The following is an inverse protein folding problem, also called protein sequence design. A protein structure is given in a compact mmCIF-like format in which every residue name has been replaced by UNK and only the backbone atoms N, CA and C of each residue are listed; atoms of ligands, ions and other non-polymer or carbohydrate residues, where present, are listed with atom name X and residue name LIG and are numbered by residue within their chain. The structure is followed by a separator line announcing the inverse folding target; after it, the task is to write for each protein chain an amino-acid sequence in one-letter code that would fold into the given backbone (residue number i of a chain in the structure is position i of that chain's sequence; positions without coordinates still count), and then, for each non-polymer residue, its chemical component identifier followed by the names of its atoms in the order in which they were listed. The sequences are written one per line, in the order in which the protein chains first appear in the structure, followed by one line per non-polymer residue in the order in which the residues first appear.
data_IF_786772577587
#
_entry.id   IF_786772577587
#
_cell.length_a   1.000
_cell.length_b   1.000
_cell.length_c   1.000
_cell.angle_alpha   90.00
_cell.angle_beta   90.00
_cell.angle_gamma   90.00
#
_symmetry.space_group_name_H-M   'P 1'
#
loop_
_entity.id
_entity.type
_entity.pdbx_description
1 polymer ?
#
# COMPACT_ATOMS: atom_id res chain seq x y z
N UNK A 1 -12.70 14.16 5.77
CA UNK A 1 -11.40 14.90 5.35
C UNK A 1 -9.93 14.44 6.64
N UNK A 2 -10.47 14.60 7.70
CA UNK A 2 -9.57 13.73 8.58
C UNK A 2 -9.14 12.80 8.63
N UNK A 3 -9.80 11.50 8.43
CA UNK A 3 -9.32 10.31 8.57
C UNK A 3 -7.97 9.64 7.59
N UNK A 4 -8.20 10.44 6.38
CA UNK A 4 -7.07 10.11 5.41
C UNK A 4 -5.95 10.79 5.62
N UNK A 5 -5.35 12.21 6.33
CA UNK A 5 -4.47 12.89 6.74
C UNK A 5 -3.81 11.80 8.14
N UNK A 6 -4.54 11.19 8.97
CA UNK A 6 -4.37 10.10 9.74
C UNK A 6 -3.73 9.02 9.65
N UNK A 7 -4.59 8.51 8.30
CA UNK A 7 -4.09 7.10 8.07
C UNK A 7 -2.78 7.01 7.29
N UNK A 8 -2.19 8.25 6.70
CA UNK A 8 -1.20 8.47 6.10
C UNK A 8 0.07 8.67 7.13
N UNK A 9 -0.24 9.35 8.26
CA UNK A 9 0.87 9.58 9.16
C UNK A 9 1.05 8.35 9.73
N UNK A 10 0.01 7.48 9.89
CA UNK A 10 0.36 6.01 11.16
C UNK A 10 0.97 5.23 9.81
N UNK A 11 0.83 5.39 8.79
CA UNK A 11 1.47 4.06 8.01
C UNK A 11 2.75 4.58 8.24
N UNK A 12 3.13 5.73 7.38
CA UNK A 12 4.52 6.52 7.53
C UNK A 12 5.54 6.33 9.16
N UNK A 13 4.71 6.51 9.86
CA UNK A 13 5.43 6.75 11.51
C UNK A 13 5.49 4.79 11.69
N UNK A 14 4.63 3.92 11.37
CA UNK A 14 4.59 2.47 11.07
C UNK A 14 6.09 1.89 10.56
N UNK A 15 6.26 2.38 9.08
CA UNK A 15 6.87 2.51 8.42
C UNK A 15 8.41 2.61 9.19
N UNK A 16 8.62 3.96 10.12
CA UNK A 16 9.60 4.63 10.10
C UNK A 16 10.04 3.84 11.96
N UNK A 17 9.04 3.67 12.39
CA UNK A 17 9.22 2.70 13.64
C UNK A 17 9.82 1.05 13.12
N UNK A 18 9.29 0.63 11.80
CA UNK A 18 9.48 -0.73 11.99
C UNK A 18 10.77 -1.04 11.46
N UNK A 19 11.28 0.25 10.86
CA UNK A 19 12.85 -0.23 9.84
C UNK A 19 13.62 0.23 10.93
N UNK A 20 13.50 1.22 12.42
CA UNK A 20 14.02 1.46 13.34
C UNK A 20 14.33 0.50 14.60
N UNK A 21 13.65 -0.16 14.48
CA UNK A 21 13.05 -1.45 15.25
C UNK A 21 14.23 -2.68 14.65
N UNK A 22 14.21 -2.97 13.46
CA UNK A 22 14.62 -3.70 13.01
C UNK A 22 16.57 -3.44 12.50
N UNK A 23 16.67 -2.38 12.89
CA UNK A 23 17.87 -1.65 12.05
C UNK A 23 18.63 -1.98 13.78
N UNK A 24 18.18 -1.73 14.94
CA UNK A 24 18.64 -1.56 16.42
C UNK A 24 18.38 -3.28 16.86
N UNK A 25 17.22 -3.48 16.90
CA UNK A 25 16.90 -5.01 17.03
C UNK A 25 17.97 -6.32 16.71
N UNK A 26 18.24 -6.24 15.15
CA UNK A 26 18.65 -7.49 14.44
C UNK A 26 20.18 -7.72 15.35
N UNK A 27 21.33 -6.75 15.36
CA UNK A 27 22.44 -7.27 16.07
C UNK A 27 21.87 -8.09 17.17
N UNK A 28 21.40 -7.43 18.31
CA UNK A 28 20.86 -7.01 19.65
C UNK A 28 20.48 -8.80 19.53
N UNK A 29 19.37 -9.07 18.77
CA UNK A 29 18.62 -10.55 18.74
C UNK A 29 19.99 -11.67 17.93
N UNK A 30 21.20 -11.29 17.59
CA UNK A 30 21.87 -12.28 16.89
C UNK A 30 23.40 -12.53 17.98
N UNK A 31 23.57 -11.44 19.17
CA UNK A 31 24.27 -11.03 20.02
C UNK A 31 25.21 -12.42 20.46
N UNK A 32 24.38 -13.29 20.59
CA UNK A 32 25.47 -14.66 21.67
C UNK A 32 25.99 -15.50 20.24
N UNK A 33 25.93 -14.67 18.67
CA UNK A 33 26.51 -15.74 17.89
C UNK A 33 27.26 -15.03 16.84
N UNK A 34 27.85 -13.84 17.55
CA UNK A 34 28.46 -12.14 17.00
C UNK A 34 30.01 -12.70 17.47
N UNK A 35 30.85 -12.01 16.87
CA UNK A 35 31.71 -11.30 17.22
C UNK A 35 31.93 -10.12 18.27
N UNK A 36 32.60 -9.59 19.67
CA UNK A 36 32.88 -8.52 20.20
C UNK A 36 32.46 -7.22 19.03
N UNK A 37 33.13 -7.54 18.25
CA UNK A 37 33.22 -6.43 17.03
C UNK A 37 32.94 -6.90 15.47
N UNK A 38 31.44 -6.30 15.06
CA UNK A 38 31.41 -6.06 13.75
C UNK A 38 31.98 -5.89 12.65
N UNK A 39 32.42 -6.53 11.50
CA UNK A 39 33.07 -5.87 10.41
C UNK A 39 31.66 -5.29 10.04
N UNK A 40 31.73 -3.86 9.80
CA UNK A 40 30.61 -3.04 8.76
C UNK A 40 31.62 -2.61 7.48
N UNK A 41 32.33 -2.61 7.43
CA UNK A 41 33.08 -2.15 6.12
C UNK A 41 33.98 -2.74 5.53
N UNK A 42 34.03 -3.39 4.18
CA UNK A 42 34.51 -3.51 3.30
C UNK A 42 35.36 -3.02 2.34
N UNK A 43 36.58 -3.54 1.48
CA UNK A 43 37.35 -2.60 0.52
C UNK A 43 36.31 -3.32 -0.94
N UNK A 44 36.82 -2.40 -1.39
CA UNK A 44 36.42 -2.32 -3.04
C UNK A 44 35.84 -3.82 -3.43
N UNK A 45 37.07 -4.52 -3.20
CA UNK A 45 37.00 -6.40 -3.54
C UNK A 45 36.19 -7.04 -2.78
N UNK A 46 35.23 -6.31 -1.72
CA UNK A 46 34.68 -7.36 -1.16
C UNK A 46 35.13 -8.53 -0.05
N UNK A 47 36.17 -8.82 -0.13
CA UNK A 47 36.98 -10.14 0.50
C UNK A 47 37.65 -9.85 2.11
N UNK A 48 37.98 -8.59 2.09
CA UNK A 48 38.55 -7.98 3.55
C UNK A 48 38.08 -6.89 3.82
N UNK A 49 37.70 -7.28 5.10
CA UNK A 49 36.99 -6.25 6.30
C UNK A 49 38.15 -5.67 6.42
N UNK A 50 38.29 -3.70 6.11
CA UNK A 50 39.17 -2.77 6.68
C UNK A 50 38.43 -2.03 7.91
N UNK A 51 37.06 -1.66 8.22
CA UNK A 51 36.29 -1.38 9.38
C UNK A 51 35.15 -2.13 9.96
N UNK A 52 35.49 -1.72 11.01
CA UNK A 52 34.53 -2.52 12.53
C UNK A 52 33.89 -1.45 13.31
N UNK A 53 33.32 -2.06 14.19
CA UNK A 53 32.38 -1.32 15.31
C UNK A 53 31.49 -2.62 16.39
N UNK A 54 31.89 -1.83 17.23
CA UNK A 54 31.49 -2.42 18.28
C UNK A 54 29.63 -3.00 18.51
N UNK A 55 29.19 -4.30 18.68
CA UNK A 55 28.11 -4.24 18.91
C UNK A 55 26.81 -2.81 18.89
N UNK A 56 27.49 -2.65 19.98
CA UNK A 56 26.27 -1.38 20.07
C UNK A 56 25.98 -0.08 19.09
N UNK A 57 27.05 -0.01 18.56
CA UNK A 57 27.29 1.08 17.61
C UNK A 57 26.76 0.24 16.16
N UNK A 58 26.77 -0.74 15.95
CA UNK A 58 26.10 -1.47 14.74
C UNK A 58 24.61 -1.53 15.30
N UNK A 59 24.03 -1.50 16.04
CA UNK A 59 23.05 -1.58 16.43
C UNK A 59 22.23 0.32 16.33
N UNK A 60 22.90 1.20 16.87
CA UNK A 60 22.38 2.62 17.38
C UNK A 60 22.81 3.17 16.51
N UNK A 61 23.90 3.36 14.95
CA UNK A 61 24.48 4.29 14.10
C UNK A 61 23.43 4.42 13.02
N UNK A 62 23.00 2.64 12.32
CA UNK A 62 22.31 2.73 11.54
C UNK A 62 20.82 3.49 12.38
N UNK A 63 20.31 3.02 12.49
CA UNK A 63 19.06 3.48 13.57
C UNK A 63 18.68 4.56 13.47
N UNK A 64 19.87 5.42 14.21
CA UNK A 64 20.17 7.05 13.99
C UNK A 64 20.20 7.65 12.74
N UNK A 65 20.95 7.26 11.74
CA UNK A 65 21.18 7.80 10.52
C UNK A 65 19.41 7.72 9.31
N UNK A 66 19.46 6.62 10.14
CA UNK A 66 17.43 6.52 9.56
C UNK A 66 16.96 7.04 10.03
N UNK A 67 16.45 7.39 11.33
CA UNK A 67 15.86 8.51 11.89
C UNK A 67 16.46 9.84 11.52
N UNK A 68 17.28 10.29 11.72
CA UNK A 68 17.95 11.70 10.83
C UNK A 68 17.06 11.93 9.71
N UNK A 69 17.76 10.60 9.11
CA UNK A 69 17.05 11.00 7.06
C UNK A 69 15.74 11.07 7.37
N UNK A 70 14.78 10.30 8.26
CA UNK A 70 13.32 10.43 8.15
C UNK A 70 12.83 11.63 8.56
N UNK A 71 13.45 12.08 9.48
CA UNK A 71 13.32 13.68 10.36
C UNK A 71 13.32 14.49 9.24
N UNK A 72 14.90 14.58 8.26
CA UNK A 72 15.16 15.43 7.76
C UNK A 72 14.09 15.70 6.52
N UNK A 73 13.47 14.16 6.01
CA UNK A 73 12.37 14.08 4.69
C UNK A 73 10.98 14.50 5.42
N UNK A 74 10.62 13.88 6.71
CA UNK A 74 9.43 14.17 6.87
C UNK A 74 8.94 15.41 7.40
N UNK A 75 9.60 16.48 8.10
CA UNK A 75 9.84 17.82 8.77
C UNK A 75 9.11 18.96 8.18
N UNK A 76 10.29 19.20 6.97
CA UNK A 76 9.61 20.16 5.62
C UNK A 76 8.54 19.67 5.14
N UNK A 77 8.27 18.70 4.47
CA UNK A 77 7.06 18.26 3.77
C UNK A 77 6.05 18.13 4.97
N UNK A 78 6.24 17.88 6.25
CA UNK A 78 5.16 18.28 7.21
C UNK A 78 4.46 20.35 7.07
N UNK A 79 5.61 20.80 7.01
CA UNK A 79 5.71 22.26 6.26
C UNK A 79 5.28 22.58 5.10
N UNK A 80 5.82 21.77 4.01
CA UNK A 80 5.42 22.72 2.92
C UNK A 80 3.68 21.96 2.33
N UNK A 81 2.93 21.37 3.17
CA UNK A 81 1.70 20.96 2.56
C UNK A 81 0.89 20.15 1.80
N UNK A 82 0.03 19.40 1.51
CA UNK A 82 -0.54 18.18 0.81
C UNK A 82 0.70 17.75 -0.48
N UNK A 83 0.54 18.95 -1.25
CA UNK A 83 1.18 18.48 -2.25
C UNK A 83 2.89 17.98 -2.42
N UNK A 84 3.26 18.41 -1.48
CA UNK A 84 4.96 17.46 -1.43
C UNK A 84 4.98 16.04 -0.72
N UNK A 85 3.98 15.74 -0.52
CA UNK A 85 3.60 14.76 0.86
C UNK A 85 3.57 13.02 0.11
N UNK A 86 3.79 13.03 -1.07
CA UNK A 86 4.34 11.90 -2.05
C UNK A 86 5.60 11.53 -1.95
N UNK A 87 6.48 12.69 -1.95
CA UNK A 87 7.81 12.19 -2.30
C UNK A 87 8.48 11.51 -0.89
N UNK A 88 7.68 11.75 0.19
CA UNK A 88 8.09 11.03 1.42
C UNK A 88 8.30 9.56 1.23
N UNK A 89 7.12 8.66 0.59
CA UNK A 89 6.85 7.42 0.16
C UNK A 89 8.37 6.97 -0.87
N UNK A 90 8.26 8.06 -2.11
CA UNK A 90 9.02 7.65 -2.52
C UNK A 90 10.68 7.79 -2.43
N UNK A 91 10.87 8.37 -0.87
CA UNK A 91 12.19 8.45 -0.68
C UNK A 91 12.55 7.30 0.35
N UNK A 92 11.86 7.27 1.39
CA UNK A 92 11.94 6.73 2.52
C UNK A 92 11.39 5.13 2.65
N UNK A 93 10.76 4.55 1.26
CA UNK A 93 10.94 3.31 1.23
C UNK A 93 11.81 2.64 0.44
N UNK A 94 12.75 2.93 -0.46
CA UNK A 94 13.93 2.60 -0.99
C UNK A 94 14.97 2.55 -0.45
N UNK A 95 14.80 3.69 0.35
CA UNK A 95 16.21 3.99 1.86
C UNK A 95 15.62 2.93 2.36
N UNK A 96 14.72 2.75 3.38
CA UNK A 96 14.53 1.81 4.58
C UNK A 96 14.82 0.22 4.15
N UNK A 97 14.93 0.18 2.56
CA UNK A 97 15.21 -0.76 2.15
C UNK A 97 15.96 -1.57 2.19
N UNK A 98 16.98 -0.24 1.59
CA UNK A 98 18.62 -0.83 1.61
C UNK A 98 19.09 -0.72 3.12
N UNK A 99 18.93 -0.05 3.82
CA UNK A 99 19.63 -0.04 5.46
C UNK A 99 19.37 -1.32 6.16
N UNK A 100 18.04 -1.46 6.39
CA UNK A 100 17.46 -3.18 6.42
C UNK A 100 17.99 -4.53 5.51
N UNK A 101 18.43 -4.12 4.45
CA UNK A 101 19.00 -5.10 3.79
C UNK A 101 20.63 -5.31 3.77
N UNK A 102 21.38 -3.96 4.20
CA UNK A 102 22.73 -3.88 4.36
C UNK A 102 22.53 -4.57 6.05
N UNK A 103 21.74 -4.19 6.96
CA UNK A 103 21.62 -4.68 8.35
C UNK A 103 22.15 -6.28 8.35
N UNK A 104 21.01 -6.71 7.84
CA UNK A 104 21.04 -8.45 7.42
C UNK A 104 21.89 -8.81 6.64
N UNK A 105 22.81 -8.11 6.15
CA UNK A 105 23.91 -8.31 5.36
C UNK A 105 25.01 -8.74 5.96
N UNK A 106 25.53 -7.33 6.92
CA UNK A 106 26.46 -7.25 7.61
C UNK A 106 26.17 -8.54 9.13
N UNK A 107 24.83 -8.55 9.40
CA UNK A 107 24.41 -10.05 10.47
C UNK A 107 25.18 -11.31 10.33
N UNK A 108 24.78 -11.31 8.57
CA UNK A 108 25.05 -12.51 8.28
C UNK A 108 26.45 -12.91 8.02
N UNK A 109 27.23 -12.11 7.52
CA UNK A 109 28.47 -11.74 7.01
C UNK A 109 29.57 -12.04 8.46
N UNK A 110 28.95 -11.80 9.67
CA UNK A 110 29.67 -11.93 10.89
C UNK A 110 28.83 -13.31 12.05
N UNK A 111 27.99 -13.38 11.47
CA UNK A 111 27.24 -14.85 12.14
C UNK A 111 28.13 -15.97 12.49
N UNK A 112 28.38 -16.17 13.08
CA UNK A 112 29.57 -17.07 13.87
C UNK A 112 30.83 -17.38 13.46
N UNK A 113 31.20 -16.58 13.49
CA UNK A 113 32.61 -15.73 13.61
C UNK A 113 33.23 -15.62 14.77
N UNK A 114 34.55 -16.37 15.01
CA UNK A 114 35.53 -15.91 15.96
C UNK A 114 35.68 -13.91 16.18
N UNK A 115 36.62 -13.82 14.85
CA UNK A 115 36.80 -12.64 14.93
C UNK A 115 36.27 -11.54 13.17
N UNK A 116 35.98 -10.66 13.19
CA UNK A 116 35.43 -9.65 12.37
C UNK A 116 35.98 -9.90 11.08
N UNK A 117 37.53 -10.28 11.21
CA UNK A 117 38.24 -9.91 10.14
C UNK A 117 37.97 -11.60 9.17
N UNK A 118 37.28 -12.42 9.70
CA UNK A 118 36.86 -13.54 9.15
C UNK A 118 35.76 -13.53 8.11
N UNK A 119 35.17 -12.34 8.30
CA UNK A 119 33.46 -11.77 7.96
C UNK A 119 33.80 -11.83 6.02
N UNK A 120 33.21 -12.40 5.54
CA UNK A 120 33.17 -12.19 4.04
C UNK A 120 32.29 -11.52 3.43
N UNK A 121 31.85 -10.53 2.42
CA UNK A 121 30.56 -9.76 1.95
C UNK A 121 30.30 -10.40 0.47
N UNK A 122 29.70 -11.49 0.29
CA UNK A 122 29.46 -11.55 -1.60
C UNK A 122 28.67 -10.70 -2.01
N UNK A 123 29.26 -9.78 -3.11
CA UNK A 123 28.77 -9.01 -4.27
C UNK A 123 27.73 -9.36 -4.63
N UNK A 124 27.10 -10.06 -4.77
CA UNK A 124 25.73 -10.55 -5.36
C UNK A 124 24.61 -10.21 -4.24
N UNK A 125 25.02 -10.24 -2.93
CA UNK A 125 23.98 -9.64 -1.72
C UNK A 125 24.01 -7.90 -1.83
N UNK A 126 25.02 -7.17 -2.08
CA UNK A 126 24.73 -5.56 -2.72
C UNK A 126 23.82 -5.55 -3.93
N UNK A 127 24.05 -5.86 -5.08
CA UNK A 127 23.54 -6.28 -5.92
C UNK A 127 21.97 -6.36 -5.54
N UNK A 128 21.91 -7.66 -5.37
CA UNK A 128 20.25 -8.04 -4.88
C UNK A 128 19.65 -6.87 -3.87
N UNK A 129 20.49 -6.02 -2.86
CA UNK A 129 19.54 -4.56 -2.07
C UNK A 129 19.35 -3.50 -3.40
N UNK A 130 20.33 -3.31 -3.80
CA UNK A 130 20.09 -2.42 -4.77
C UNK A 130 18.84 -2.52 -6.06
N UNK A 131 19.00 -3.70 -6.17
CA UNK A 131 17.50 -4.39 -7.14
C UNK A 131 16.34 -4.19 -6.67
N UNK A 132 16.61 -4.57 -5.00
CA UNK A 132 15.19 -4.35 -4.17
C UNK A 132 15.12 -3.18 -4.08
N UNK A 133 15.77 -2.21 -3.78
CA UNK A 133 15.57 -0.72 -3.27
C UNK A 133 15.08 -0.46 -4.62
N UNK A 134 15.97 -0.62 -6.29
CA UNK A 134 15.07 0.15 -7.26
C UNK A 134 13.54 -0.38 -7.16
N UNK A 135 13.43 -1.47 -7.17
CA UNK A 135 12.01 -2.03 -7.19
C UNK A 135 10.64 -1.33 -6.49
N UNK A 136 11.36 -0.99 -5.13
CA UNK A 136 10.71 -0.41 -4.38
C UNK A 136 9.99 0.88 -4.53
N UNK A 137 11.11 1.69 -5.40
CA UNK A 137 11.48 3.37 -5.55
C UNK A 137 10.29 2.99 -6.76
N UNK A 138 10.79 1.92 -7.63
CA UNK A 138 9.47 2.50 -8.75
C UNK A 138 8.10 1.70 -8.04
N UNK A 139 7.68 0.74 -7.27
CA UNK A 139 6.49 0.45 -6.63
C UNK A 139 6.13 1.74 -6.08
N UNK A 140 6.58 2.56 -4.87
CA UNK A 140 5.99 4.03 -4.51
C UNK A 140 5.64 5.10 -5.52
N UNK A 141 6.82 5.26 -7.16
CA UNK A 141 6.48 6.13 -7.70
C UNK A 141 4.97 5.77 -8.42
N UNK A 142 5.07 4.27 -8.68
CA UNK A 142 3.57 3.66 -9.34
C UNK A 142 2.30 4.06 -8.38
N UNK A 143 2.41 3.67 -7.28
CA UNK A 143 1.55 4.13 -6.57
C UNK A 143 1.18 5.61 -5.99
N UNK A 144 2.13 6.57 -6.23
CA UNK A 144 1.55 8.00 -6.06
C UNK A 144 1.16 8.47 -7.57
N UNK A 145 1.61 8.26 -8.40
CA UNK A 145 1.37 9.05 -9.91
C UNK A 145 -0.26 8.05 -9.73
N UNK A 146 -0.56 6.98 -10.15
CA UNK A 146 -2.08 6.81 -10.24
C UNK A 146 -3.00 7.09 -9.34
N UNK A 147 -2.52 7.58 -7.94
CA UNK A 147 -3.59 8.25 -6.85
C UNK A 147 -3.60 9.93 -7.28
N UNK A 148 -2.69 10.39 -7.64
CA UNK A 148 -2.50 12.36 -8.37
C UNK A 148 -3.78 12.26 -9.35
N UNK A 149 -3.75 11.42 -10.43
CA UNK A 149 -4.61 11.42 -11.19
C UNK A 149 -6.44 11.22 -11.24
N UNK A 150 -6.74 10.85 -9.99
CA UNK A 150 -7.79 11.16 -9.27
C UNK A 150 -8.27 12.40 -8.35
N UNK A 151 -7.69 13.29 -8.03
CA UNK A 151 -7.75 14.19 -6.92
C UNK A 151 -7.93 15.44 -7.41
N UNK A 152 -7.87 15.69 -8.96
CA UNK A 152 -8.15 16.79 -9.16
C UNK A 152 -9.27 17.79 -10.09
N UNK A 153 -10.90 17.57 -9.97
CA UNK A 153 -12.34 17.79 -10.06
C UNK A 153 -12.92 18.32 -8.79
N UNK A 154 -11.89 18.64 -7.30
CA UNK A 154 -12.87 19.26 -6.47
C UNK A 154 -13.54 20.75 -6.71
N UNK A 155 -14.36 20.82 -7.83
CA UNK A 155 -15.17 22.14 -8.07
C UNK A 155 -16.34 22.06 -7.51
N UNK A 156 -16.58 23.31 -6.78
CA UNK A 156 -17.62 23.55 -5.68
C UNK A 156 -18.94 23.89 -6.68
N UNK A 157 -19.67 23.50 -6.24
CA UNK A 157 -20.49 23.95 -6.84
C UNK A 157 -21.92 23.39 -5.51
N UNK A 158 -22.73 24.30 -5.08
CA UNK A 158 -23.84 25.54 -5.88
C UNK A 158 -24.95 24.59 -5.82
N UNK A 159 -25.91 24.78 -4.81
CA UNK A 159 -27.23 24.16 -4.60
C UNK A 159 -28.37 24.30 -5.96
N UNK A 160 -28.67 23.08 -6.13
CA UNK A 160 -29.75 22.69 -6.91
C UNK A 160 -29.43 21.35 -7.52
N UNK A 161 -30.27 20.39 -6.98
CA UNK A 161 -30.52 19.36 -8.04
C UNK A 161 -31.72 19.67 -9.17
N UNK A 162 -31.17 19.78 -10.14
CA UNK A 162 -32.24 18.70 -11.55
C UNK A 162 -31.34 17.70 -12.34
N UNK A 163 -32.44 17.01 -13.00
CA UNK A 163 -31.76 16.14 -14.19
C UNK A 163 -30.17 16.91 -15.11
N UNK A 164 -29.14 16.48 -14.68
CA UNK A 164 -28.10 17.06 -15.70
C UNK A 164 -28.56 16.51 -17.27
N UNK A 165 -28.60 18.08 -17.84
CA UNK A 165 -28.65 17.81 -19.57
C UNK A 165 -27.24 18.21 -19.76
N UNK A 166 -26.75 17.02 -20.48
CA UNK A 166 -25.31 16.89 -21.16
C UNK A 166 -25.50 17.54 -22.21
N UNK A 167 -24.13 18.47 -21.88
CA UNK A 167 -23.90 19.71 -22.91
C UNK A 167 -23.43 18.76 -24.54
N UNK A 168 -24.24 19.33 -25.40
CA UNK A 168 -23.80 18.40 -26.64
C UNK A 168 -21.99 18.15 -26.99
N UNK A 169 -21.39 17.66 -26.93
CA UNK A 169 -19.89 17.47 -27.19
C UNK A 169 -18.90 17.83 -25.80
N UNK A 170 -19.94 17.63 -24.57
CA UNK A 170 -18.98 17.25 -23.35
C UNK A 170 -18.65 16.00 -22.99
N UNK A 171 -17.77 15.26 -22.47
CA UNK A 171 -17.68 14.22 -21.85
C UNK A 171 -17.90 14.19 -20.51
N UNK A 172 -18.96 13.69 -20.10
CA UNK A 172 -19.08 13.49 -18.06
C UNK A 172 -18.06 12.41 -17.91
N UNK A 173 -17.36 12.56 -16.57
CA UNK A 173 -17.14 11.26 -16.04
C UNK A 173 -17.36 11.17 -14.64
N UNK A 174 -18.33 10.67 -13.94
CA UNK A 174 -18.73 10.49 -11.93
C UNK A 174 -17.40 9.54 -12.12
N UNK A 175 -16.97 10.01 -10.83
CA UNK A 175 -15.91 8.90 -9.98
C UNK A 175 -15.80 8.84 -8.79
N UNK A 176 -15.63 7.79 -7.71
CA UNK A 176 -16.20 7.94 -6.57
C UNK A 176 -15.06 6.77 -5.65
N UNK A 177 -14.20 7.68 -4.87
CA UNK A 177 -13.37 6.32 -4.09
C UNK A 177 -13.63 5.86 -2.66
N UNK A 178 -14.15 5.16 -2.21
CA UNK A 178 -14.03 4.37 -1.17
C UNK A 178 -12.97 3.55 -0.47
N UNK A 179 -12.35 4.09 0.89
CA UNK A 179 -11.35 2.93 1.46
C UNK A 179 -11.74 2.74 2.43
N UNK A 180 -11.32 1.96 3.69
CA UNK A 180 -11.43 0.90 5.09
C UNK A 180 -10.19 1.28 5.68
N UNK A 181 -9.58 2.47 6.51
CA UNK A 181 -8.93 2.46 7.38
C UNK A 181 -7.98 1.32 8.16
N UNK A 182 -8.65 0.84 8.26
CA UNK A 182 -8.50 -0.89 9.43
C UNK A 182 -8.04 -1.52 8.85
N UNK A 183 -8.42 -1.69 7.24
CA UNK A 183 -7.74 -2.60 6.59
C UNK A 183 -6.53 -2.34 6.31
N UNK A 184 -6.31 -0.79 5.67
CA UNK A 184 -4.65 -0.45 5.33
C UNK A 184 -3.98 -0.12 6.64
N UNK A 185 -4.25 -0.05 7.98
CA UNK A 185 -3.64 -0.36 9.08
C UNK A 185 -3.14 -1.92 9.37
N UNK A 186 -4.15 -2.64 8.92
CA UNK A 186 -3.94 -4.30 8.74
C UNK A 186 -2.99 -4.71 7.82
N UNK A 187 -2.80 -4.23 6.72
CA UNK A 187 -2.51 -4.29 5.32
C UNK A 187 -0.57 -3.75 5.77
N UNK A 188 -0.82 -3.17 6.55
CA UNK A 188 0.37 -2.29 6.95
C UNK A 188 1.71 -2.44 7.97
N UNK A 189 0.71 -3.22 9.36
CA UNK A 189 1.13 -4.28 10.12
C UNK A 189 1.76 -5.43 9.83
N UNK A 190 0.67 -6.28 8.95
CA UNK A 190 1.30 -7.76 8.63
C UNK A 190 2.01 -7.43 7.29
N UNK A 191 2.17 -6.19 6.63
CA UNK A 191 3.29 -6.39 5.94
C UNK A 191 4.79 -5.89 6.06
N UNK A 192 4.68 -5.21 7.63
CA UNK A 192 5.90 -4.95 8.56
C UNK A 192 6.45 -6.21 8.84
N UNK A 193 5.70 -6.96 9.49
CA UNK A 193 5.56 -8.20 9.87
C UNK A 193 6.29 -9.22 8.76
N UNK A 194 5.78 -9.01 7.81
CA UNK A 194 6.42 -9.81 6.63
C UNK A 194 8.04 -9.37 5.95
N UNK A 195 8.40 -8.32 5.82
CA UNK A 195 9.08 -7.96 6.02
C UNK A 195 10.62 -7.79 6.75
N UNK A 196 9.98 -7.58 8.38
CA UNK A 196 10.73 -8.01 9.37
C UNK A 196 11.26 -9.85 9.17
N UNK A 197 10.45 -10.35 8.93
CA UNK A 197 10.58 -12.17 8.92
C UNK A 197 11.78 -12.32 7.32
N UNK A 198 11.03 -11.85 6.64
CA UNK A 198 12.58 -11.66 5.68
C UNK A 198 13.66 -11.32 6.14
N UNK A 199 13.90 -10.53 6.52
CA UNK A 199 15.10 -9.38 6.75
C UNK A 199 16.28 -10.88 7.59
N UNK A 200 14.57 -10.93 9.17
CA UNK A 200 15.56 -12.08 9.69
C UNK A 200 16.17 -13.20 9.28
N UNK A 201 15.36 -13.65 8.12
CA UNK A 201 15.56 -15.48 7.34
C UNK A 201 16.42 -14.61 6.51
N UNK A 202 16.78 -13.94 5.93
CA UNK A 202 18.01 -13.17 4.92
C UNK A 202 19.64 -12.98 6.24
N UNK A 203 19.24 -12.55 7.26
CA UNK A 203 20.27 -12.58 8.28
C UNK A 203 20.50 -13.56 9.00
N UNK A 204 20.24 -15.03 8.97
CA UNK A 204 20.27 -16.42 9.34
C UNK A 204 20.07 -16.50 10.95
N UNK A 205 19.23 -15.21 11.26
CA UNK A 205 18.48 -15.06 12.69
C UNK A 205 18.09 -16.48 13.22
N UNK A 206 17.37 -17.34 12.79
CA UNK A 206 16.18 -18.52 13.21
C UNK A 206 16.48 -19.25 11.89
N UNK A 207 15.98 -20.66 12.24
CA UNK A 207 15.52 -21.82 11.55
C UNK A 207 14.56 -20.97 10.06
N UNK A 208 15.23 -21.52 9.12
CA UNK A 208 14.16 -21.37 8.04
C UNK A 208 12.89 -21.22 7.77
N UNK A 209 12.17 -22.42 8.09
CA UNK A 209 11.05 -23.33 8.25
C UNK A 209 9.59 -22.10 8.70
N UNK A 210 10.19 -21.69 10.31
CA UNK A 210 9.43 -20.87 10.62
C UNK A 210 9.21 -19.48 10.47
N UNK A 211 10.41 -18.81 10.02
CA UNK A 211 10.67 -17.15 9.10
C UNK A 211 10.20 -17.43 8.09
N UNK A 212 9.76 -18.19 7.62
CA UNK A 212 9.19 -18.40 5.84
C UNK A 212 7.81 -18.77 5.89
N UNK A 213 7.26 -19.65 7.05
CA UNK A 213 6.06 -19.53 7.37
C UNK A 213 5.42 -17.96 7.45
N UNK A 214 5.73 -17.65 8.14
CA UNK A 214 5.87 -16.28 8.98
C UNK A 214 5.31 -15.22 7.78
N UNK A 215 6.57 -15.13 6.69
CA UNK A 215 6.99 -14.45 5.92
C UNK A 215 5.98 -14.77 5.36
N UNK A 216 5.51 -15.85 4.67
CA UNK A 216 4.32 -16.20 3.56
C UNK A 216 2.93 -15.82 4.42
N UNK A 217 3.05 -16.36 5.46
CA UNK A 217 1.98 -15.94 5.44
C UNK A 217 1.20 -14.49 6.02
N UNK A 218 2.10 -13.67 6.43
CA UNK A 218 1.93 -12.24 6.71
C UNK A 218 2.00 -11.41 5.29
N UNK A 219 2.48 -12.19 4.21
CA UNK A 219 2.87 -11.28 2.91
C UNK A 219 1.31 -11.34 2.30
N UNK A 220 0.80 -13.17 2.31
CA UNK A 220 -0.47 -12.90 1.76
C UNK A 220 -1.60 -12.36 2.89
N UNK A 221 -1.58 -12.34 4.19
CA UNK A 221 -2.99 -11.49 4.53
C UNK A 221 -2.26 -9.77 4.48
N UNK A 222 -1.45 -9.10 4.37
CA UNK A 222 -1.27 -7.70 3.92
C UNK A 222 -1.45 -7.72 2.55
N UNK A 223 -1.16 -8.50 1.15
CA UNK A 223 -1.83 -8.31 -0.37
C UNK A 223 -3.51 -8.51 -0.15
N UNK A 224 -3.61 -9.37 0.72
CA UNK A 224 -5.06 -9.53 0.47
C UNK A 224 -5.74 -8.20 1.23
N UNK A 225 -5.42 -8.28 2.28
CA UNK A 225 -5.98 -6.81 3.00
C UNK A 225 -5.65 -5.51 2.29
N UNK A 226 -4.66 -5.46 1.49
CA UNK A 226 -4.26 -4.00 0.86
C UNK A 226 -5.23 -3.83 -0.35
N UNK A 227 -5.29 -5.27 -1.30
CA UNK A 227 -6.52 -5.37 -1.98
C UNK A 227 -7.65 -4.90 -1.93
N UNK A 228 -8.26 -5.10 -0.99
CA UNK A 228 -9.52 -5.15 0.08
C UNK A 228 -9.73 -3.94 0.16
N UNK A 229 -8.93 -2.67 0.91
CA UNK A 229 -8.59 -2.04 1.11
C UNK A 229 -9.31 -0.20 0.72
N UNK A 230 -9.56 -0.47 -0.47
CA UNK A 230 -10.01 0.52 -1.31
C UNK A 230 -10.88 -0.10 -2.21
N UNK A 231 -12.05 0.67 -2.77
CA UNK A 231 -12.95 0.49 -4.21
C UNK A 231 -13.05 1.80 -4.91
N UNK A 232 -12.75 1.55 -5.93
CA UNK A 232 -12.90 3.23 -7.17
C UNK A 232 -13.84 2.39 -7.87
N UNK A 233 -15.08 3.46 -8.21
CA UNK A 233 -15.82 3.75 -8.73
C UNK A 233 -16.19 4.44 -9.85
N UNK A 234 -16.23 4.38 -11.07
CA UNK A 234 -15.84 5.05 -12.21
C UNK A 234 -17.19 4.74 -13.81
N UNK A 235 -17.92 6.18 -13.61
CA UNK A 235 -18.88 6.00 -14.85
C UNK A 235 -18.20 6.91 -16.08
N UNK A 236 -18.45 6.21 -17.02
CA UNK A 236 -18.31 7.11 -18.29
C UNK A 236 -18.70 6.29 -19.36
N UNK A 237 -18.80 7.18 -21.06
CA UNK A 237 -19.34 6.41 -21.60
C UNK A 237 -19.04 5.12 -22.01
N UNK A 238 -17.93 4.59 -21.60
CA UNK A 238 -17.23 2.94 -21.73
C UNK A 238 -18.31 2.10 -20.59
N UNK A 239 -19.34 2.90 -19.55
CA UNK A 239 -19.89 2.06 -18.72
C UNK A 239 -19.56 1.96 -17.25
N UNK A 240 -19.79 1.56 -16.45
CA UNK A 240 -19.26 1.52 -15.19
C UNK A 240 -17.85 0.55 -14.51
N UNK A 241 -17.24 1.10 -14.65
CA UNK A 241 -15.70 0.23 -13.98
C UNK A 241 -15.65 0.69 -12.16
N UNK A 242 -15.57 -0.90 -11.96
CA UNK A 242 -15.22 -0.85 -9.92
C UNK A 242 -14.12 -1.94 -10.14
N UNK A 243 -13.45 -0.91 -9.90
CA UNK A 243 -11.56 -0.97 -9.56
C UNK A 243 -11.13 -1.49 -7.98
N UNK A 244 -10.32 -2.43 -7.81
CA UNK A 244 -10.31 -2.78 -6.06
C UNK A 244 -8.94 -2.13 -5.99
N UNK A 245 -8.52 -2.09 -4.45
CA UNK A 245 -7.11 -1.81 -4.15
C UNK A 245 -6.53 -0.50 -4.16
N UNK A 246 -5.33 0.07 -4.18
CA UNK A 246 -4.67 1.41 -4.18
C UNK A 246 -3.94 1.37 -5.65
N UNK A 247 -3.67 0.20 -6.47
CA UNK A 247 -3.68 0.27 -7.72
C UNK A 247 -4.69 0.23 -8.96
N UNK A 248 -5.89 0.28 -8.16
CA UNK A 248 -6.79 -0.12 -9.00
C UNK A 248 -7.02 -1.17 -9.95
N UNK A 249 -6.81 -2.33 -9.48
CA UNK A 249 -6.71 -3.92 -9.82
C UNK A 249 -6.59 -4.66 -8.76
N UNK A 250 -7.54 -5.64 -8.71
CA UNK A 250 -8.34 -6.16 -9.84
C UNK A 250 -9.25 -4.99 -10.41
N UNK A 251 -10.20 -5.57 -11.26
CA UNK A 251 -11.23 -4.23 -11.80
C UNK A 251 -12.35 -5.61 -12.50
N UNK A 252 -13.44 -4.68 -12.62
CA UNK A 252 -14.88 -5.38 -13.13
C UNK A 252 -15.48 -4.25 -13.98
N UNK A 253 -15.51 -4.37 -15.16
CA UNK A 253 -16.62 -3.41 -16.01
C UNK A 253 -17.84 -4.01 -16.65
N UNK A 254 -18.58 -2.98 -16.74
CA UNK A 254 -19.60 -3.31 -17.38
C UNK A 254 -19.87 -1.85 -18.58
N UNK A 255 -20.35 -2.72 -19.59
CA UNK A 255 -20.74 -1.75 -21.07
C UNK A 255 -22.25 -0.87 -20.32
N UNK A 256 -22.27 0.53 -20.68
CA UNK A 256 -24.00 0.28 -20.61
C UNK A 256 -25.04 0.07 -21.01
N UNK A 257 -25.12 -0.98 -22.14
CA UNK A 257 -25.73 -1.94 -22.47
C UNK A 257 -26.39 -3.34 -21.74
N UNK A 258 -25.22 -3.30 -20.60
CA UNK A 258 -25.08 -4.79 -19.63
C UNK A 258 -25.59 -4.37 -18.02
N UNK A 259 -26.32 -3.36 -18.80
CA UNK A 259 -27.21 -3.05 -17.36
C UNK A 259 -28.47 -2.74 -16.91
N UNK A 260 -29.03 -2.86 -16.60
CA UNK A 260 -30.52 -3.06 -16.79
C UNK A 260 -31.23 -1.79 -15.77
N UNK A 261 -30.77 -1.66 -14.48
CA UNK A 261 -31.23 -0.38 -13.58
C UNK A 261 -29.72 0.26 -12.76
N UNK A 262 -29.67 1.01 -12.72
CA UNK A 262 -28.70 1.87 -11.53
C UNK A 262 -29.21 2.41 -10.30
N UNK A 263 -29.35 2.20 -9.32
CA UNK A 263 -29.63 3.30 -8.42
C UNK A 263 -29.07 3.49 -7.21
N UNK A 264 -29.04 4.24 -6.24
CA UNK A 264 -28.12 4.66 -4.95
C UNK A 264 -29.30 3.50 -3.68
N UNK A 265 -28.81 3.16 -3.00
CA UNK A 265 -28.83 2.60 -1.72
C UNK A 265 -28.31 2.85 -0.30
N UNK A 266 -29.46 2.45 0.57
CA UNK A 266 -28.18 2.95 1.90
C UNK A 266 -28.31 1.56 2.54
N UNK A 267 -26.82 1.07 2.53
CA UNK A 267 -26.74 -0.60 2.80
C UNK A 267 -25.67 -0.43 4.12
N UNK A 268 -26.04 -1.46 4.98
CA UNK A 268 -25.22 -1.66 6.00
C UNK A 268 -24.33 -2.52 6.25
N UNK A 269 -23.44 -3.13 6.78
CA UNK A 269 -22.47 -4.28 6.97
C UNK A 269 -22.85 -5.12 7.51
N UNK A 270 -24.17 -5.35 8.37
CA UNK A 270 -25.01 -6.80 8.42
C UNK A 270 -25.99 -6.93 8.28
N UNK A 271 -26.22 -6.17 6.86
CA UNK A 271 -27.11 -6.57 6.18
C UNK A 271 -26.58 -7.26 4.87
N UNK A 272 -25.06 -7.05 4.93
CA UNK A 272 -24.50 -7.82 3.25
C UNK A 272 -23.37 -8.62 3.80
N UNK A 273 -23.57 -9.12 5.23
CA UNK A 273 -22.68 -10.16 5.62
C UNK A 273 -20.88 -9.54 6.38
N UNK A 274 -21.42 -8.36 6.43
CA UNK A 274 -20.18 -7.78 7.13
C UNK A 274 -19.10 -6.80 5.96
N UNK A 275 -17.81 -6.71 6.70
CA UNK A 275 -17.21 -5.90 5.18
C UNK A 275 -16.20 -6.44 4.70
N UNK A 276 -15.83 -6.25 3.23
CA UNK A 276 -15.13 -6.41 2.07
C UNK A 276 -15.89 -7.03 0.81
N UNK A 277 -15.71 -7.64 0.19
CA UNK A 277 -16.45 -8.08 -1.23
C UNK A 277 -17.14 -9.59 -0.50
N UNK A 278 -18.27 -9.60 -0.28
CA UNK A 278 -19.40 -10.34 0.38
C UNK A 278 -20.56 -10.62 -1.36
N UNK A 279 -20.90 -12.40 -1.14
CA UNK A 279 -21.60 -12.76 -1.51
C UNK A 279 -23.03 -13.44 -0.72
N UNK A 280 -24.11 -12.47 -0.96
CA UNK A 280 -25.23 -12.74 -0.12
C UNK A 280 -26.83 -12.90 -1.19
N UNK A 281 -28.05 -12.99 -0.23
CA UNK A 281 -29.17 -12.87 -1.08
C UNK A 281 -29.59 -11.97 -1.93
N UNK A 282 -28.85 -10.51 -1.78
CA UNK A 282 -28.92 -9.47 -2.37
C UNK A 282 -27.53 -9.02 -3.67
N UNK A 283 -27.20 -10.03 -3.43
CA UNK A 283 -26.18 -10.56 -4.71
C UNK A 283 -24.66 -10.49 -4.66
N UNK A 284 -23.99 -9.24 -5.08
CA UNK A 284 -22.64 -8.96 -4.88
C UNK A 284 -22.48 -7.67 -4.64
N UNK A 285 -22.14 -7.92 -3.25
CA UNK A 285 -21.65 -6.50 -2.59
C UNK A 285 -20.48 -6.04 -2.18
N UNK A 286 -19.88 -4.91 -2.17
CA UNK A 286 -18.30 -4.98 -1.81
C UNK A 286 -18.72 -3.73 -1.01
N UNK A 287 -18.44 -3.86 0.37
CA UNK A 287 -18.80 -3.56 1.62
C UNK A 287 -17.75 -2.33 2.34
N UNK A 288 -17.30 -1.41 2.18
CA UNK A 288 -16.02 -0.41 2.87
C UNK A 288 -16.72 0.25 3.89
N UNK A 289 -17.40 1.13 3.73
CA UNK A 289 -18.01 1.94 4.39
C UNK A 289 -19.82 1.53 4.77
N UNK A 290 -19.99 2.11 5.64
CA UNK A 290 -21.73 1.93 5.83
C UNK A 290 -22.10 3.43 4.97
N UNK A 291 -23.36 3.04 4.76
CA UNK A 291 -24.13 4.29 4.01
C UNK A 291 -24.36 3.91 2.84
N UNK A 292 -24.63 4.77 1.97
CA UNK A 292 -24.78 4.87 0.36
C UNK A 292 -24.01 4.02 -0.79
N UNK A 293 -24.45 3.26 -1.36
CA UNK A 293 -24.04 1.96 -1.71
C UNK A 293 -24.75 2.44 -3.34
N UNK A 294 -23.83 2.39 -4.57
CA UNK A 294 -24.22 2.50 -6.07
C UNK A 294 -24.51 0.90 -6.62
N UNK A 295 -25.68 0.82 -6.73
CA UNK A 295 -26.42 -0.19 -7.26
C UNK A 295 -27.15 -0.43 -8.28
N UNK A 296 -26.20 -1.66 -9.20
CA UNK A 296 -26.29 -1.51 -10.40
C UNK A 296 -26.59 -3.20 -10.35
N UNK A 297 -28.02 -3.37 -11.40
CA UNK A 297 -28.49 -4.64 -12.07
C UNK A 297 -27.96 -5.08 -12.91
N UNK A 298 -26.93 -6.08 -13.52
CA UNK A 298 -26.45 -6.68 -14.64
C UNK A 298 -27.44 -7.21 -15.38
N UNK A 299 -27.56 -7.15 -16.90
CA UNK A 299 -28.70 -7.47 -17.70
C UNK A 299 -28.34 -9.24 -18.30
N UNK A 300 -29.40 -10.00 -17.62
CA UNK A 300 -29.35 -11.59 -17.96
C UNK A 300 -29.07 -11.86 -16.71
N UNK A 301 -28.57 -11.15 -15.74
CA UNK A 301 -28.34 -11.64 -14.35
C UNK A 301 -29.42 -11.07 -13.16
N UNK A 302 -30.06 -12.27 -12.15
CA UNK A 302 -30.76 -12.07 -10.92
C UNK A 302 -30.08 -11.77 -10.16
N UNK A 303 -29.13 -11.15 -10.07
CA UNK A 303 -28.40 -10.81 -8.92
C UNK A 303 -27.96 -9.27 -9.39
N UNK A 304 -27.68 -8.26 -7.96
CA UNK A 304 -27.26 -7.47 -8.05
C UNK A 304 -26.16 -7.01 -7.79
N UNK A 305 -25.33 -6.29 -8.13
CA UNK A 305 -23.95 -5.67 -7.88
C UNK A 305 -23.91 -4.55 -7.10
N UNK A 306 -23.77 -4.46 -5.74
CA UNK A 306 -23.62 -3.16 -4.98
C UNK A 306 -22.13 -2.65 -4.52
N UNK A 307 -21.66 -1.33 -4.76
CA UNK A 307 -20.29 -1.01 -4.07
C UNK A 307 -20.73 0.56 -3.09
N UNK A 308 -20.51 -0.04 -1.74
CA UNK A 308 -20.05 1.20 -1.16
C UNK A 308 -18.93 2.61 -1.75
N UNK A 309 -19.61 3.74 -1.86
CA UNK A 309 -19.22 4.91 -2.61
C UNK A 309 -20.02 5.82 -2.22
N UNK A 310 -19.44 7.02 -2.41
CA UNK A 310 -20.04 8.57 -1.95
C UNK A 310 -20.68 9.07 -3.01
N UNK A 311 -21.82 9.70 -2.87
CA UNK A 311 -22.55 10.65 -4.24
C UNK A 311 -22.93 9.29 -5.59
N UNK A 312 -23.52 8.01 -4.45
CA UNK A 312 -24.11 7.09 -5.64
C UNK A 312 -25.28 7.48 -6.26
N UNK A 313 -26.19 8.43 -5.83
CA UNK A 313 -26.93 8.95 -6.77
C UNK A 313 -26.10 9.90 -7.63
N UNK A 314 -25.59 10.98 -7.97
CA UNK A 314 -25.24 10.99 -8.98
C UNK A 314 -24.35 10.04 -10.14
N UNK A 315 -23.69 9.22 -9.26
CA UNK A 315 -23.11 7.92 -10.22
C UNK A 315 -24.02 7.56 -10.95
N UNK A 316 -25.75 6.39 -10.10
CA UNK A 316 -26.74 6.61 -11.20
C UNK A 316 -27.21 6.89 -11.67
N UNK A 317 -27.52 7.94 -11.73
CA UNK A 317 -28.48 9.44 -12.29
C UNK A 317 -27.57 9.15 -13.86
N UNK A 318 -25.82 9.54 -13.84
CA UNK A 318 -24.85 9.55 -14.95
C UNK A 318 -25.03 8.33 -15.72
N UNK A 319 -25.03 6.98 -15.24
CA UNK A 319 -25.19 5.50 -15.45
C UNK A 319 -26.96 5.13 -16.16
N UNK A 320 -27.76 5.64 -16.03
CA UNK A 320 -29.23 5.54 -16.42
C UNK A 320 -29.25 6.91 -17.88
N UNK A 321 -28.38 7.80 -17.72
CA UNK A 321 -28.49 8.61 -19.16
C UNK A 321 -28.13 8.21 -20.01
N UNK A 322 -26.61 7.58 -20.12
CA UNK A 322 -25.65 6.95 -20.56
C UNK A 322 -26.57 6.00 -21.25
N UNK A 323 -26.98 4.46 -20.34
CA UNK A 323 -27.69 3.79 -21.26
C UNK A 323 -29.24 3.99 -22.28
N UNK A 324 -29.90 5.24 -21.84
CA UNK A 324 -30.91 5.90 -22.76
C UNK A 324 -29.95 6.07 -24.07
N UNK A 325 -29.40 7.12 -23.71
CA UNK A 325 -28.35 7.68 -25.10
C UNK A 325 -28.16 6.45 -26.28
N UNK A 326 -27.70 5.63 -25.40
CA UNK A 326 -27.24 4.08 -26.64
C UNK A 326 -28.71 3.43 -26.91
N UNK A 327 -29.75 3.94 -26.16
CA UNK A 327 -31.03 2.95 -27.09
C UNK A 327 -31.60 3.99 -27.83
N UNK A 328 -30.58 5.18 -28.31
CA UNK A 328 -31.84 5.36 -29.22
C UNK A 328 -30.83 5.97 -30.83
N UNK A 329 -29.80 5.20 -30.90
CA UNK A 329 -28.69 5.23 -31.49
C UNK A 329 -28.26 3.94 -32.14
#
# INVERSE_FOLDING_TARGET
MTDRTTARRTTTALWTAGVTVVLAGMPLLARDRLPDRLATHWGLNGTSPDGSMPLWAASVVPALIWLVTAAAVTVPLMRAGPPARPWTAVTLLPLGVVLAGVQAAVIRSNLDRADWHEARQPTGWVVAILVAAVLAGVAGWLLVTRRSGAADDGTTSGDDAPTLDIPKGRRLVWFSRTANPWLQLLAAATGLVAVGALVALLGGLAAPGALWALFAGCAVASLACAVSSSVQARVSERGLEVSFGPLGWPGRRWAPGDIDTARMEVRRPAEVGGWGYRLSGLGTTVMLRAGECLVVRPRGRRSDFAVSVDDAERGAALLNALRTDRARG
#
